data_IF_168898233420
#
_entry.id   IF_168898233420
#
_cell.length_a   1.000
_cell.length_b   1.000
_cell.length_c   1.000
_cell.angle_alpha   90.00
_cell.angle_beta   90.00
_cell.angle_gamma   90.00
#
_symmetry.space_group_name_H-M   'P 1'
#
loop_
_entity.id
_entity.type
_entity.pdbx_description
1 polymer ?
#
# COMPACT_ATOMS: atom_id res chain seq x y z
N UNK A 1 -17.92 12.09 26.67
CA UNK A 1 -17.37 13.18 27.13
C UNK A 1 -15.85 12.92 26.40
N UNK A 2 -15.59 13.03 25.02
CA UNK A 2 -14.23 12.89 24.76
C UNK A 2 -13.38 13.95 25.02
N UNK A 3 -12.28 13.22 25.59
CA UNK A 3 -10.93 14.15 26.15
C UNK A 3 -10.23 14.37 24.52
N UNK A 4 -10.21 15.09 23.50
CA UNK A 4 -9.24 15.33 22.34
C UNK A 4 -8.21 15.77 23.23
N UNK A 5 -6.89 14.91 23.23
CA UNK A 5 -5.88 15.11 24.20
C UNK A 5 -5.16 15.95 23.28
N UNK A 6 -5.12 17.32 23.84
CA UNK A 6 -4.12 18.21 23.46
C UNK A 6 -2.75 17.82 23.57
N UNK A 7 -1.62 17.29 22.26
CA UNK A 7 -0.82 17.24 22.47
C UNK A 7 0.17 18.08 23.04
N UNK A 8 0.99 17.86 23.73
CA UNK A 8 1.87 19.03 24.05
C UNK A 8 2.96 19.94 22.89
N UNK A 9 3.35 21.11 22.93
CA UNK A 9 3.54 21.75 22.13
C UNK A 9 5.16 21.26 20.99
N UNK A 10 5.83 20.77 21.95
CA UNK A 10 7.02 19.81 21.70
C UNK A 10 6.67 18.73 21.15
N UNK A 11 5.84 17.68 21.63
CA UNK A 11 5.53 16.84 20.58
C UNK A 11 4.89 17.04 19.34
N UNK A 12 4.09 18.32 19.35
CA UNK A 12 3.43 17.90 18.08
C UNK A 12 4.72 18.40 16.78
N UNK A 13 6.11 19.31 17.51
CA UNK A 13 7.19 19.91 17.05
C UNK A 13 7.19 18.44 16.21
N UNK A 14 7.74 17.99 17.19
CA UNK A 14 8.35 16.10 16.86
C UNK A 14 7.75 15.44 15.83
N UNK A 15 6.64 15.29 15.63
CA UNK A 15 5.21 14.44 14.87
C UNK A 15 5.73 15.40 13.54
N UNK A 16 5.39 17.08 13.48
CA UNK A 16 5.64 17.47 12.23
C UNK A 16 6.94 17.02 11.63
N UNK A 17 8.34 17.32 12.12
CA UNK A 17 9.64 17.02 11.52
C UNK A 17 9.57 15.79 11.52
N UNK A 18 9.26 14.55 11.89
CA UNK A 18 9.13 12.83 11.64
C UNK A 18 8.07 13.30 10.15
N UNK A 19 7.09 13.64 9.97
CA UNK A 19 5.97 13.87 8.80
C UNK A 19 7.26 14.20 7.72
N UNK A 20 7.48 15.66 8.33
CA UNK A 20 8.07 16.32 6.95
C UNK A 20 9.61 15.30 6.77
N UNK A 21 10.14 14.68 7.32
CA UNK A 21 11.20 13.97 7.24
C UNK A 21 10.85 12.96 5.57
N UNK A 22 9.63 12.35 6.57
CA UNK A 22 9.14 11.29 5.85
C UNK A 22 8.84 11.36 4.45
N UNK A 23 8.35 13.14 4.16
CA UNK A 23 7.79 13.46 2.77
C UNK A 23 8.97 13.89 2.06
N UNK A 24 9.80 13.94 2.48
CA UNK A 24 11.45 14.65 1.80
C UNK A 24 12.02 13.36 1.34
N UNK A 25 11.49 12.11 2.37
CA UNK A 25 12.83 11.25 1.97
C UNK A 25 11.49 10.46 0.88
N UNK A 26 10.28 10.33 0.69
CA UNK A 26 9.32 9.98 -0.17
C UNK A 26 9.58 10.43 -1.47
N UNK A 27 9.69 11.65 -1.69
CA UNK A 27 10.17 12.26 -2.73
C UNK A 27 11.27 12.48 -3.64
N UNK A 28 12.20 12.63 -2.05
CA UNK A 28 13.65 11.96 -2.83
C UNK A 28 13.93 10.29 -3.61
N UNK A 29 13.35 9.60 -3.29
CA UNK A 29 12.96 8.47 -3.14
C UNK A 29 12.67 7.80 -5.04
N UNK A 30 11.74 8.52 -5.39
CA UNK A 30 10.83 8.24 -6.33
C UNK A 30 11.24 9.72 -7.47
N UNK A 31 12.03 10.71 -7.80
CA UNK A 31 12.11 12.16 -8.31
C UNK A 31 11.46 11.61 -9.81
N UNK A 32 10.19 12.18 -10.15
CA UNK A 32 8.96 12.64 -11.22
C UNK A 32 7.65 12.02 -10.91
N UNK A 33 7.43 11.73 -9.54
CA UNK A 33 6.60 11.07 -9.14
C UNK A 33 5.80 12.55 -8.10
N UNK A 34 4.70 13.00 -8.70
CA UNK A 34 4.33 13.96 -7.59
C UNK A 34 3.12 13.87 -6.65
N UNK A 35 3.60 13.66 -5.78
CA UNK A 35 3.22 12.98 -4.94
C UNK A 35 2.06 13.82 -3.98
N UNK A 36 2.40 15.16 -4.31
CA UNK A 36 1.23 16.62 -3.57
C UNK A 36 0.41 16.31 -4.70
N UNK A 37 0.11 16.24 -5.74
CA UNK A 37 -0.73 16.47 -6.45
C UNK A 37 -2.10 15.21 -6.27
N UNK A 38 -1.37 14.07 -5.45
CA UNK A 38 -2.48 13.30 -4.91
C UNK A 38 -2.88 13.31 -3.82
N UNK A 39 -2.45 13.88 -2.85
CA UNK A 39 -3.10 14.36 -1.34
C UNK A 39 -3.60 14.98 -1.30
N UNK A 40 -3.75 16.06 -2.21
CA UNK A 40 -4.74 16.97 -2.18
C UNK A 40 -6.32 16.82 -2.10
N UNK A 41 -6.61 15.83 -2.70
CA UNK A 41 -7.54 15.53 -3.05
C UNK A 41 -8.40 15.22 -1.51
N UNK A 42 -7.94 14.95 -0.56
CA UNK A 42 -8.65 14.28 0.97
C UNK A 42 -8.35 15.97 1.99
N UNK A 43 -7.76 16.85 1.41
CA UNK A 43 -7.89 17.90 2.20
C UNK A 43 -9.40 19.08 1.70
N UNK A 44 -9.89 18.17 1.37
CA UNK A 44 -11.05 19.28 0.34
C UNK A 44 -11.95 20.19 1.19
N UNK A 45 -11.79 20.79 2.45
CA UNK A 45 -12.69 21.60 3.15
C UNK A 45 -11.82 21.97 4.52
N UNK A 46 -10.38 21.60 4.19
CA UNK A 46 -9.33 22.31 5.70
C UNK A 46 -9.44 23.57 5.12
N UNK A 47 -9.49 24.69 5.95
CA UNK A 47 -8.92 26.03 5.53
C UNK A 47 -7.29 26.05 5.64
N UNK A 48 -6.60 25.04 5.80
CA UNK A 48 -5.23 24.58 6.66
C UNK A 48 -4.90 23.35 5.81
N UNK A 49 -4.32 22.92 4.80
CA UNK A 49 -3.99 21.75 4.40
C UNK A 49 -2.93 21.30 4.96
N UNK A 50 -2.61 20.30 5.49
CA UNK A 50 -1.25 19.41 5.58
C UNK A 50 -0.91 18.91 4.48
N UNK A 51 -1.12 18.67 3.37
CA UNK A 51 -0.21 18.46 2.36
C UNK A 51 0.29 20.08 1.97
N UNK A 52 -0.13 21.10 2.03
CA UNK A 52 0.53 22.37 1.23
C UNK A 52 1.62 22.75 2.76
N UNK A 53 1.31 22.17 3.61
CA UNK A 53 2.56 22.33 4.78
C UNK A 53 3.42 21.70 4.40
N UNK A 54 3.67 20.23 4.45
CA UNK A 54 4.62 19.40 3.96
C UNK A 54 5.46 19.54 2.73
N UNK A 55 4.12 20.12 1.87
CA UNK A 55 5.26 20.68 0.51
C UNK A 55 5.98 22.10 0.60
N UNK A 56 5.36 23.06 1.11
CA UNK A 56 6.37 24.17 1.51
C UNK A 56 7.45 24.20 2.67
N UNK A 57 7.59 22.51 2.89
CA UNK A 57 8.49 22.44 3.61
C UNK A 57 9.43 23.03 4.79
N UNK A 58 10.45 22.94 5.42
CA UNK A 58 10.70 23.90 6.60
C UNK A 58 10.31 24.70 7.14
N UNK A 59 9.80 25.98 6.14
CA UNK A 59 8.84 26.87 6.24
C UNK A 59 7.95 26.83 6.67
N UNK A 60 7.16 25.47 6.55
CA UNK A 60 5.75 25.74 7.53
C UNK A 60 6.16 24.96 8.57
N UNK A 61 7.05 24.60 9.07
CA UNK A 61 6.83 23.53 10.03
C UNK A 61 5.82 24.14 11.32
N UNK A 62 6.22 24.74 11.71
CA UNK A 62 5.21 25.63 13.13
C UNK A 62 3.45 25.00 12.48
N UNK A 63 3.26 25.27 11.51
CA UNK A 63 2.05 25.04 10.65
C UNK A 63 1.98 24.02 10.76
N UNK A 64 2.67 23.13 10.43
CA UNK A 64 2.31 21.54 10.59
C UNK A 64 2.46 21.27 11.83
N UNK A 65 3.27 21.74 13.01
CA UNK A 65 3.07 21.51 13.98
C UNK A 65 1.43 21.49 14.60
N UNK A 66 1.18 22.60 14.46
CA UNK A 66 -0.53 23.37 14.62
C UNK A 66 -1.56 22.20 14.50
N UNK A 67 -1.25 21.92 13.33
CA UNK A 67 -2.49 20.88 12.78
C UNK A 67 -2.12 19.32 13.04
N UNK A 68 -0.55 19.10 13.80
CA UNK A 68 -0.57 17.82 14.36
C UNK A 68 -0.77 17.86 15.86
N UNK A 69 -1.31 18.73 16.31
CA UNK A 69 -1.58 18.37 17.78
C UNK A 69 -2.91 17.98 18.27
N UNK A 70 -3.40 17.48 17.19
CA UNK A 70 -5.10 16.31 17.15
C UNK A 70 -4.20 15.02 16.72
N UNK A 71 -4.26 14.03 17.32
CA UNK A 71 -3.53 12.74 16.98
C UNK A 71 -4.06 11.93 16.39
N UNK A 72 -5.81 12.28 15.52
CA UNK A 72 -6.26 11.92 14.62
C UNK A 72 -5.88 12.25 13.26
N UNK A 73 -5.48 13.66 13.16
CA UNK A 73 -4.75 14.33 11.85
C UNK A 73 -2.92 13.48 12.03
N UNK A 74 -2.34 13.11 13.12
CA UNK A 74 -0.94 12.94 13.15
C UNK A 74 -1.23 11.32 12.62
N UNK A 75 -1.87 10.35 13.06
CA UNK A 75 -1.87 9.06 12.89
C UNK A 75 -2.31 8.86 11.00
N UNK A 76 -3.44 9.99 10.58
CA UNK A 76 -3.74 9.66 8.97
C UNK A 76 -2.32 10.42 8.65
N UNK A 77 -1.75 11.42 8.76
CA UNK A 77 -0.91 11.45 7.68
C UNK A 77 0.70 10.75 7.88
N UNK A 78 0.64 10.58 9.33
CA UNK A 78 1.67 9.22 9.62
C UNK A 78 1.54 7.77 8.31
N UNK A 79 0.24 7.56 8.28
CA UNK A 79 -0.02 6.16 8.13
C UNK A 79 -0.25 7.17 6.05
N UNK A 80 -0.26 8.02 5.64
CA UNK A 80 -0.39 8.53 4.56
C UNK A 80 0.89 8.38 4.17
N UNK A 81 2.17 9.04 4.58
CA UNK A 81 3.09 9.28 4.38
C UNK A 81 4.29 7.41 3.91
N UNK A 82 3.67 6.42 5.18
CA UNK A 82 4.20 5.63 5.31
C UNK A 82 3.93 4.36 4.33
N UNK A 83 2.19 4.62 3.79
CA UNK A 83 2.11 3.61 2.80
C UNK A 83 1.07 4.40 1.41
N UNK A 84 2.07 5.56 0.71
CA UNK A 84 1.41 6.36 -0.28
C UNK A 84 0.15 6.07 -1.29
N UNK A 85 0.82 4.87 -2.03
CA UNK A 85 0.05 4.03 -2.74
C UNK A 85 -0.89 3.96 -2.52
N UNK A 86 -1.26 3.68 -1.09
CA UNK A 86 -2.73 3.38 -0.66
C UNK A 86 -3.79 4.03 -0.93
N UNK A 87 -3.46 5.68 -0.73
CA UNK A 87 -4.02 6.95 -0.41
C UNK A 87 -3.95 7.57 -1.79
N UNK A 88 -3.30 7.40 -3.28
CA UNK A 88 -3.11 8.13 -5.16
C UNK A 88 -4.21 7.27 -5.48
N UNK A 89 -5.38 8.75 -4.72
CA UNK A 89 -7.27 8.38 -5.36
C UNK A 89 -7.33 8.51 -7.06
N UNK A 90 -7.95 7.74 -6.89
CA UNK A 90 -8.13 7.50 -8.10
C UNK A 90 -8.06 5.76 -8.96
N UNK A 91 -7.20 5.67 -9.06
CA UNK A 91 -6.61 4.03 -9.15
C UNK A 91 -7.12 3.41 -7.87
N UNK A 92 -6.77 3.13 -7.45
CA UNK A 92 -6.48 2.49 -6.07
C UNK A 92 -8.12 2.36 -5.63
N UNK A 93 -9.13 3.17 -5.67
CA UNK A 93 -10.34 3.32 -5.61
C UNK A 93 -11.16 2.36 -6.34
N UNK A 94 -10.68 2.05 -7.56
CA UNK A 94 -11.28 1.39 -9.03
C UNK A 94 -10.54 0.04 -8.41
N UNK A 95 -9.33 -0.23 -8.28
CA UNK A 95 -8.68 -1.71 -7.84
C UNK A 95 -8.44 -2.24 -6.41
N UNK A 96 -9.01 -1.71 -5.94
CA UNK A 96 -9.48 -2.13 -4.21
C UNK A 96 -10.47 -3.45 -4.40
N UNK A 97 -11.57 -3.57 -5.36
CA UNK A 97 -12.15 -4.28 -5.59
C UNK A 97 -11.51 -5.70 -6.36
N UNK A 98 -10.90 -4.85 -7.34
CA UNK A 98 -9.98 -5.83 -8.35
C UNK A 98 -9.46 -6.78 -7.43
N UNK A 99 -8.23 -6.18 -6.33
CA UNK A 99 -7.62 -6.67 -5.35
C UNK A 99 -8.48 -7.31 -4.39
N UNK A 100 -9.21 -7.23 -4.06
CA UNK A 100 -9.98 -7.89 -3.22
C UNK A 100 -10.45 -9.32 -4.21
N UNK A 101 -10.96 -9.11 -5.05
CA UNK A 101 -11.25 -10.55 -6.03
C UNK A 101 -10.06 -11.28 -5.90
N UNK A 102 -8.66 -10.75 -6.82
CA UNK A 102 -7.68 -11.40 -6.73
C UNK A 102 -6.96 -12.32 -5.51
N UNK A 103 -7.01 -11.81 -4.45
CA UNK A 103 -7.10 -12.40 -3.18
C UNK A 103 -8.21 -13.63 -2.87
N UNK A 104 -9.04 -13.62 -3.47
CA UNK A 104 -10.60 -14.69 -3.48
C UNK A 104 -9.91 -15.53 -4.09
N UNK A 105 -9.38 -15.53 -5.78
CA UNK A 105 -9.34 -16.52 -6.83
C UNK A 105 -7.66 -17.18 -6.27
N UNK A 106 -7.12 -16.10 -5.53
CA UNK A 106 -5.64 -17.43 -5.59
C UNK A 106 -6.12 -18.01 -3.85
N UNK A 107 -7.17 -18.06 -3.38
CA UNK A 107 -7.29 -18.64 -2.23
C UNK A 107 -8.63 -20.03 -2.91
N UNK A 108 -8.83 -19.94 -4.44
CA UNK A 108 -9.98 -21.20 -4.58
C UNK A 108 -11.09 -20.64 -4.07
N UNK A 109 -11.31 -19.20 -3.98
CA UNK A 109 -13.11 -19.23 -3.61
C UNK A 109 -13.73 -18.18 -4.44
N UNK A 110 -14.56 -19.62 -5.25
CA UNK A 110 -14.97 -18.53 -6.31
C UNK A 110 -16.31 -17.74 -6.09
N UNK A 111 -16.17 -16.46 -5.25
CA UNK A 111 -17.06 -15.87 -4.96
C UNK A 111 -17.98 -15.19 -6.03
N UNK A 112 -18.99 -15.65 -5.89
CA UNK A 112 -20.07 -15.61 -7.18
C UNK A 112 -20.52 -14.16 -7.58
N UNK A 113 -19.86 -13.57 -7.55
CA UNK A 113 -20.16 -11.72 -8.30
C UNK A 113 -19.68 -11.86 -9.91
N UNK A 114 -20.98 -12.32 -10.62
CA UNK A 114 -21.45 -12.91 -11.81
C UNK A 114 -20.99 -11.77 -12.53
N UNK A 115 -20.96 -12.18 -14.19
CA UNK A 115 -20.52 -11.29 -15.31
C UNK A 115 -20.20 -9.85 -15.56
N UNK A 116 -20.35 -9.12 -14.60
CA UNK A 116 -20.41 -7.80 -15.15
C UNK A 116 -19.11 -6.48 -14.62
N UNK A 117 -18.12 -7.03 -14.27
CA UNK A 117 -16.92 -6.40 -13.58
C UNK A 117 -15.86 -5.80 -14.74
N UNK A 118 -15.74 -6.64 -16.09
CA UNK A 118 -15.07 -6.11 -16.50
C UNK A 118 -15.16 -5.68 -17.89
N UNK A 119 -15.89 -4.58 -17.80
CA UNK A 119 -15.83 -3.41 -18.91
C UNK A 119 -14.15 -3.11 -19.26
N UNK A 120 -14.07 -3.41 -21.03
CA UNK A 120 -12.92 -3.30 -21.49
C UNK A 120 -12.75 -1.40 -21.15
N UNK A 121 -11.87 -0.82 -20.72
CA UNK A 121 -12.13 0.67 -20.16
C UNK A 121 -12.35 0.94 -18.87
N UNK A 122 -12.77 0.25 -17.96
CA UNK A 122 -12.68 0.52 -16.77
C UNK A 122 -10.88 1.01 -15.88
N UNK A 123 -11.03 1.21 -14.87
CA UNK A 123 -10.16 2.04 -14.55
C UNK A 123 -9.43 0.84 -13.60
N UNK A 124 -7.95 0.29 -13.84
CA UNK A 124 -7.51 -0.86 -13.47
C UNK A 124 -7.80 -2.31 -14.41
N UNK A 125 -8.35 -2.12 -15.52
CA UNK A 125 -9.03 -3.38 -15.87
C UNK A 125 -7.88 -3.94 -16.42
N UNK A 126 -7.14 -3.29 -17.30
CA UNK A 126 -5.23 -3.83 -17.60
C UNK A 126 -4.73 -4.63 -16.47
N UNK A 127 -4.77 -3.79 -15.37
CA UNK A 127 -3.73 -4.08 -14.51
C UNK A 127 -4.60 -6.02 -13.97
N UNK A 128 -5.91 -5.67 -13.66
CA UNK A 128 -6.53 -6.81 -13.07
C UNK A 128 -6.34 -7.67 -14.19
N UNK A 129 -6.69 -7.94 -15.58
CA UNK A 129 -6.58 -9.28 -16.29
C UNK A 129 -4.90 -9.80 -16.56
N UNK A 130 -3.91 -8.58 -16.43
CA UNK A 130 -2.42 -8.65 -16.38
C UNK A 130 -2.28 -9.87 -15.16
N UNK A 131 -3.17 -9.41 -14.03
CA UNK A 131 -2.80 -10.35 -12.60
C UNK A 131 -3.49 -11.32 -12.55
N UNK A 132 -4.86 -11.87 -13.19
CA UNK A 132 -5.07 -13.10 -13.48
C UNK A 132 -3.86 -13.66 -13.94
N UNK A 133 -3.52 -13.16 -15.32
CA UNK A 133 -2.60 -14.18 -16.39
C UNK A 133 -1.44 -14.08 -15.92
N UNK A 134 -0.98 -13.68 -14.70
CA UNK A 134 0.45 -13.76 -14.25
C UNK A 134 0.09 -15.08 -12.85
N UNK A 135 -1.11 -14.99 -12.07
CA UNK A 135 -1.68 -15.94 -11.12
C UNK A 135 -2.11 -17.56 -11.45
N UNK A 136 -2.35 -17.28 -12.89
CA UNK A 136 -2.83 -18.78 -13.00
C UNK A 136 -1.71 -19.86 -13.40
N UNK A 137 -1.02 -19.58 -13.72
CA UNK A 137 0.42 -21.18 -14.13
C UNK A 137 0.78 -21.44 -12.85
N UNK A 138 0.60 -20.33 -11.68
CA UNK A 138 1.27 -20.38 -9.99
C UNK A 138 0.63 -21.90 -9.83
N UNK A 139 1.62 -22.58 -9.15
CA UNK A 139 1.24 -23.75 -7.90
C UNK A 139 0.67 -23.19 -7.01
N UNK A 140 -0.27 -24.05 -6.12
CA UNK A 140 -1.44 -23.88 -5.24
C UNK A 140 -0.88 -23.41 -4.03
N UNK A 141 0.92 -23.97 -3.50
CA UNK A 141 1.38 -23.62 -2.72
C UNK A 141 1.84 -21.89 -3.01
N UNK A 142 2.32 -21.52 -4.36
CA UNK A 142 2.82 -20.00 -4.14
C UNK A 142 1.60 -19.37 -4.32
N UNK A 143 0.20 -19.93 -4.77
CA UNK A 143 -1.18 -19.20 -4.97
C UNK A 143 -1.21 -18.54 -3.30
N UNK A 144 -1.01 -19.40 -2.11
CA UNK A 144 -1.85 -19.42 -0.68
C UNK A 144 -0.73 -17.90 -0.29
N UNK A 145 0.36 -18.13 -0.57
CA UNK A 145 1.46 -17.56 0.19
C UNK A 145 1.39 -16.06 -0.64
N UNK A 146 0.87 -16.16 -1.74
CA UNK A 146 0.32 -14.50 -2.88
C UNK A 146 -0.35 -14.14 -1.90
N UNK A 147 -1.70 -14.76 -1.59
CA UNK A 147 -2.90 -14.72 -0.90
C UNK A 147 -2.30 -13.85 0.09
N UNK A 148 -1.50 -14.58 1.06
CA UNK A 148 -0.89 -14.02 2.58
C UNK A 148 -0.70 -12.38 2.30
N UNK A 149 0.32 -12.84 1.19
CA UNK A 149 1.36 -11.28 1.28
C UNK A 149 0.78 -10.30 0.69
N UNK A 150 -1.15 -10.49 -0.11
CA UNK A 150 -1.79 -9.10 -1.16
C UNK A 150 -2.73 -9.35 0.48
N UNK A 151 -2.97 -9.53 1.30
CA UNK A 151 -3.87 -9.40 2.42
C UNK A 151 -3.73 -8.29 3.23
N UNK A 152 -2.63 -7.61 3.66
CA UNK A 152 -1.92 -6.48 4.49
C UNK A 152 -2.41 -5.55 3.17
N UNK A 153 -2.59 -5.43 2.04
CA UNK A 153 -3.01 -4.43 1.08
C UNK A 153 -3.53 -4.27 0.92
N UNK A 154 -4.75 -5.30 0.95
CA UNK A 154 -6.34 -5.29 0.66
C UNK A 154 -6.49 -4.20 2.05
N UNK A 155 -6.07 -4.97 3.22
CA UNK A 155 -6.74 -4.26 4.21
C UNK A 155 -6.47 -2.59 4.26
N UNK A 156 -4.79 -2.47 4.07
CA UNK A 156 -4.56 -1.01 3.83
C UNK A 156 -5.54 -0.24 3.00
N UNK A 157 -5.63 -0.83 2.11
CA UNK A 157 -6.45 0.46 0.76
C UNK A 157 -8.02 -0.12 1.38
N UNK A 158 -8.41 -0.75 2.11
CA UNK A 158 -10.02 -0.59 2.43
C UNK A 158 -9.89 0.50 4.05
N UNK A 159 -9.21 0.22 4.71
CA UNK A 159 -8.66 1.51 5.99
C UNK A 159 -8.93 2.74 5.06
N UNK A 160 -7.70 2.81 4.65
CA UNK A 160 -7.57 4.02 3.30
C UNK A 160 -8.66 4.72 2.85
N UNK A 161 -9.99 3.76 1.89
CA UNK A 161 -10.61 4.25 1.61
C UNK A 161 -11.96 3.96 2.34
N UNK A 162 -11.97 3.88 3.86
CA UNK A 162 -13.05 4.13 4.87
C UNK A 162 -12.21 4.54 6.07
N UNK A 163 -11.04 5.48 5.69
CA UNK A 163 -10.38 6.13 6.94
C UNK A 163 -10.99 6.60 7.68
N UNK A 164 -12.12 7.78 7.53
CA UNK A 164 -12.70 8.50 8.05
C UNK A 164 -13.84 7.22 9.40
N UNK A 165 -14.13 6.58 8.69
CA UNK A 165 -15.79 5.68 9.45
C UNK A 165 -14.58 4.89 10.59
N UNK A 166 -13.19 4.17 9.76
CA UNK A 166 -12.36 3.56 10.56
C UNK A 166 -12.08 4.10 12.01
N UNK A 167 -11.51 5.43 11.79
CA UNK A 167 -11.21 6.64 13.05
C UNK A 167 -11.92 6.70 13.86
N UNK A 168 -13.49 6.74 13.11
CA UNK A 168 -14.70 7.02 14.32
C UNK A 168 -14.90 5.26 14.74
N UNK A 169 -15.05 4.57 14.44
CA UNK A 169 -15.37 3.38 14.97
C UNK A 169 -13.90 2.89 15.53
N UNK A 170 -12.40 3.07 15.79
CA UNK A 170 -11.51 2.57 16.22
C UNK A 170 -11.44 3.63 17.76
N UNK A 171 -11.85 4.76 17.77
CA UNK A 171 -12.32 5.59 19.20
C UNK A 171 -12.94 4.43 20.05
N UNK A 172 -14.14 3.91 19.89
CA UNK A 172 -14.51 3.20 20.85
C UNK A 172 -14.32 1.82 21.53
N UNK A 173 -13.79 0.97 20.33
CA UNK A 173 -13.00 -0.30 20.37
C UNK A 173 -10.94 -0.07 19.78
N UNK A 174 -10.82 -0.38 20.71
CA UNK A 174 -8.59 0.17 20.41
C UNK A 174 -8.55 -1.24 19.68
N UNK A 175 -8.98 -1.13 18.53
CA UNK A 175 -7.82 -1.96 17.22
C UNK A 175 -6.64 -1.32 17.14
N UNK A 176 -5.77 -1.58 18.03
CA UNK A 176 -4.50 -1.12 17.73
C UNK A 176 -4.15 -0.89 15.88
N UNK A 177 -3.91 -0.12 16.18
CA UNK A 177 -3.43 0.03 14.29
C UNK A 177 -1.87 0.09 13.92
N UNK A 178 -0.94 0.09 15.50
CA UNK A 178 -0.11 -0.60 15.66
C UNK A 178 0.56 -1.83 15.66
N UNK A 179 -0.29 -2.66 15.82
CA UNK A 179 -0.07 -4.15 16.06
C UNK A 179 -0.64 -4.33 14.50
N UNK A 180 -1.25 -3.76 13.28
CA UNK A 180 -1.51 -4.10 12.32
C UNK A 180 -0.43 -3.91 11.43
N UNK A 181 0.46 -3.07 11.75
CA UNK A 181 1.46 -2.55 10.86
C UNK A 181 3.14 -2.25 11.53
N UNK A 182 3.38 -3.69 11.87
CA UNK A 182 5.01 -3.43 12.87
C UNK A 182 5.95 -3.41 11.53
N UNK A 183 5.86 -3.50 10.80
CA UNK A 183 6.74 -3.72 9.65
C UNK A 183 7.05 -2.38 9.01
N UNK A 184 7.01 -1.21 10.06
CA UNK A 184 7.25 0.09 9.61
C UNK A 184 8.73 0.25 10.20
N UNK A 185 9.61 -0.10 10.84
CA UNK A 185 11.04 -0.62 11.57
C UNK A 185 12.15 -0.69 10.56
N UNK A 186 11.74 -1.27 9.68
CA UNK A 186 12.95 -2.11 8.81
C UNK A 186 13.07 -1.65 7.97
N UNK A 187 14.42 -0.92 7.12
CA UNK A 187 14.58 -0.03 5.73
C UNK A 187 15.76 -0.46 5.18
N UNK A 188 15.53 -2.23 5.21
CA UNK A 188 16.45 -3.20 4.66
C UNK A 188 15.71 -2.99 3.15
N UNK A 189 16.77 -2.50 2.31
CA UNK A 189 16.26 -2.41 0.98
C UNK A 189 17.24 -3.91 0.19
N UNK A 190 17.19 -4.58 1.04
CA UNK A 190 17.67 -6.57 0.78
C UNK A 190 16.36 -6.91 -0.36
N UNK A 191 15.46 -6.75 0.52
CA UNK A 191 14.33 -7.57 0.11
C UNK A 191 14.01 -6.76 -1.47
N UNK A 192 14.52 -6.03 -2.14
CA UNK A 192 14.32 -5.84 -3.26
C UNK A 192 14.78 -6.61 -4.21
N UNK A 193 15.97 -6.75 -3.89
CA UNK A 193 17.13 -7.45 -4.68
C UNK A 193 17.21 -8.71 -4.59
N UNK A 194 16.64 -9.38 -2.89
CA UNK A 194 16.27 -10.91 -3.32
C UNK A 194 14.73 -11.10 -4.18
N UNK A 195 14.05 -9.94 -4.49
CA UNK A 195 12.18 -9.91 -5.01
C UNK A 195 12.86 -9.73 -6.53
N UNK A 196 13.56 -9.14 -6.75
CA UNK A 196 14.15 -9.03 -8.07
C UNK A 196 15.02 -10.25 -8.81
N UNK A 197 15.87 -10.88 -7.90
CA UNK A 197 16.25 -12.50 -8.73
C UNK A 197 15.00 -13.55 -8.53
N UNK A 198 14.09 -13.44 -7.26
CA UNK A 198 13.35 -14.56 -7.51
C UNK A 198 12.61 -14.44 -9.03
N UNK A 199 11.91 -13.36 -8.89
CA UNK A 199 11.26 -13.08 -10.22
C UNK A 199 12.08 -13.39 -11.25
N UNK A 200 13.44 -12.98 -11.45
CA UNK A 200 14.51 -13.32 -12.49
C UNK A 200 14.59 -15.15 -12.66
N UNK A 201 14.57 -15.50 -11.76
CA UNK A 201 14.66 -16.89 -11.78
C UNK A 201 13.07 -17.39 -12.02
N UNK A 202 11.65 -16.75 -11.75
CA UNK A 202 10.69 -17.34 -11.71
C UNK A 202 10.05 -17.25 -13.06
N UNK A 203 10.53 -16.18 -14.39
CA UNK A 203 10.47 -15.62 -15.60
C UNK A 203 11.16 -16.52 -16.28
N UNK A 204 12.43 -17.37 -15.95
CA UNK A 204 13.10 -18.47 -16.63
C UNK A 204 11.73 -19.66 -16.52
N UNK A 205 10.98 -19.87 -15.89
CA UNK A 205 9.71 -20.92 -15.33
C UNK A 205 8.85 -20.43 -16.37
N UNK A 206 8.44 -19.27 -16.30
CA UNK A 206 7.04 -19.12 -16.73
C UNK A 206 7.08 -17.94 -18.20
N UNK A 207 8.24 -17.75 -18.42
CA UNK A 207 8.87 -17.03 -19.69
C UNK A 207 8.88 -15.09 -19.33
N UNK A 208 8.88 -14.35 -20.09
CA UNK A 208 9.27 -12.88 -20.33
C UNK A 208 7.53 -12.81 -20.11
N UNK A 209 6.84 -12.87 -21.18
CA UNK A 209 5.14 -12.31 -21.02
C UNK A 209 4.80 -12.16 -19.83
N UNK A 210 4.65 -13.66 -19.08
CA UNK A 210 4.35 -13.73 -17.78
C UNK A 210 4.80 -12.83 -16.45
N UNK A 211 6.36 -12.13 -16.40
CA UNK A 211 7.14 -11.71 -15.90
C UNK A 211 6.86 -10.24 -16.15
N UNK A 212 6.13 -9.87 -17.28
CA UNK A 212 5.40 -8.21 -17.97
C UNK A 212 4.36 -8.43 -17.14
N UNK A 213 3.48 -9.01 -17.44
CA UNK A 213 2.03 -9.24 -16.02
C UNK A 213 2.62 -9.57 -14.47
N UNK A 214 3.37 -10.08 -14.10
CA UNK A 214 3.44 -10.31 -12.59
C UNK A 214 4.22 -8.70 -12.75
N UNK A 215 5.07 -7.75 -13.11
CA UNK A 215 5.26 -6.38 -13.03
C UNK A 215 4.25 -5.69 -12.92
N UNK A 216 3.66 -6.02 -13.86
CA UNK A 216 2.04 -5.20 -13.65
C UNK A 216 1.23 -5.33 -12.51
N UNK A 217 1.28 -6.67 -11.98
CA UNK A 217 0.45 -6.55 -10.97
C UNK A 217 0.79 -5.57 -9.43
N UNK A 218 3.01 -5.68 -9.51
CA UNK A 218 3.37 -5.24 -8.48
C UNK A 218 3.88 -3.64 -8.41
N UNK A 219 3.79 -3.06 -9.96
CA UNK A 219 3.76 -1.69 -9.84
C UNK A 219 2.90 -0.85 -8.93
N UNK A 220 1.92 -1.21 -8.32
CA UNK A 220 0.31 -0.83 -7.89
C UNK A 220 0.57 -0.99 -6.68
N UNK A 221 1.23 -2.17 -6.05
CA UNK A 221 1.24 -2.81 -4.86
C UNK A 221 2.24 -1.87 -4.12
N UNK A 222 1.61 -1.85 -2.52
CA UNK A 222 2.82 -0.59 -2.02
C UNK A 222 3.93 -1.47 -1.25
N UNK A 223 5.18 -1.60 -0.97
CA UNK A 223 6.15 -2.04 -1.14
C UNK A 223 6.04 -2.94 -0.05
N UNK A 224 5.71 -2.43 0.96
CA UNK A 224 5.16 -3.42 2.21
C UNK A 224 5.17 -5.15 1.85
N UNK A 225 4.05 -5.21 0.23
CA UNK A 225 4.06 -6.16 0.38
C UNK A 225 5.16 -7.35 -0.31
N UNK A 226 6.48 -6.63 -0.66
CA UNK A 226 7.50 -7.23 -1.58
C UNK A 226 8.15 -8.41 -0.50
N UNK A 227 8.22 -8.88 0.54
CA UNK A 227 9.17 -9.61 1.07
C UNK A 227 8.00 -10.57 0.71
N UNK A 228 6.87 -10.81 1.36
CA UNK A 228 5.37 -11.76 1.16
C UNK A 228 5.37 -12.37 -0.62
N UNK A 229 5.89 -11.17 -1.66
CA UNK A 229 5.62 -11.36 -3.13
C UNK A 229 7.09 -12.43 -3.21
N UNK A 230 8.28 -11.87 -2.58
CA UNK A 230 9.86 -12.97 -2.70
C UNK A 230 9.48 -13.87 -2.06
N UNK A 231 8.53 -14.39 -0.76
CA UNK A 231 8.10 -15.90 -1.02
C UNK A 231 7.42 -16.96 -1.24
N UNK A 232 6.06 -16.12 -1.94
CA UNK A 232 5.02 -16.70 -2.97
C UNK A 232 5.76 -17.17 -4.18
N UNK A 233 7.25 -16.18 -4.75
CA UNK A 233 7.93 -17.08 -6.16
C UNK A 233 8.74 -17.78 -5.74
N UNK A 234 9.82 -18.05 -4.48
CA UNK A 234 10.55 -18.62 -3.66
C UNK A 234 9.74 -20.44 -3.88
N UNK A 235 8.49 -20.09 -3.54
CA UNK A 235 7.57 -21.07 -2.90
C UNK A 235 7.40 -21.65 -4.90
N UNK A 236 7.01 -20.86 -5.53
CA UNK A 236 7.12 -21.51 -7.08
C UNK A 236 8.13 -22.08 -7.45
N UNK A 237 9.28 -21.39 -7.70
CA UNK A 237 10.57 -21.98 -7.86
C UNK A 237 11.17 -23.28 -7.36
N UNK A 238 10.44 -23.89 -5.95
CA UNK A 238 10.81 -25.12 -5.14
C UNK A 238 10.06 -25.65 -5.83
N UNK A 239 8.83 -25.86 -6.26
CA UNK A 239 7.51 -26.60 -6.68
C UNK A 239 8.01 -27.10 -8.43
N UNK A 240 8.20 -26.08 -9.06
CA UNK A 240 8.79 -26.00 -10.13
C UNK A 240 10.51 -26.82 -10.31
N UNK A 241 10.92 -26.91 -9.06
CA UNK A 241 12.39 -27.90 -9.06
C UNK A 241 13.47 -27.18 -9.21
N UNK A 242 13.68 -25.73 -9.16
CA UNK A 242 14.85 -25.57 -8.79
C UNK A 242 16.10 -25.11 -7.90
N UNK A 243 15.78 -26.62 -7.29
CA UNK A 243 16.68 -27.43 -5.74
C UNK A 243 17.58 -28.59 -6.23
N UNK A 244 17.57 -28.91 -7.69
CA UNK A 244 18.63 -29.83 -8.51
C UNK A 244 19.31 -29.65 -9.50
N UNK A 245 19.98 -28.65 -9.48
CA UNK A 245 21.57 -28.05 -9.71
C UNK A 245 22.34 -27.69 -9.60
#
# INVERSE_FOLDING_TARGET
MNASTTTAPAEARRRAEQLLARYVKLTESNPGFHYDGHMHVFDHEAPESVTDALVAGPERLDDLARMLVDDAAFHTWRLRLEHPHWWIGGRVRGTTPLLARIVSELRGRDEGWGPHGVMTGAVGSHWFTQTLSAIEPLSAPARSELATALVPELVGRNVCLYGWLFLDFASEESLELVEMFPETGSRDTTYVREFLNALDRTEKVHGPDWAESFRVLVSDLDPIVVPGLTRALETELREHGEEAR
#
